data_IF_412634603277
#
_entry.id   IF_412634603277
#
_cell.length_a   1.000
_cell.length_b   1.000
_cell.length_c   1.000
_cell.angle_alpha   90.00
_cell.angle_beta   90.00
_cell.angle_gamma   90.00
#
_symmetry.space_group_name_H-M   'P 1'
#
loop_
_entity.id
_entity.type
_entity.pdbx_description
1 polymer ?
#
# COMPACT_ATOMS: atom_id res chain seq x y z
N UNK A 1 14.42 39.10 -20.85
CA UNK A 1 13.48 37.92 -21.38
C UNK A 1 12.61 38.33 -19.95
N UNK A 2 11.69 39.52 -19.94
CA UNK A 2 10.53 39.55 -18.82
C UNK A 2 10.05 38.40 -18.89
N UNK A 3 10.31 37.70 -17.80
CA UNK A 3 9.44 36.37 -17.55
C UNK A 3 7.95 36.98 -16.60
N UNK A 4 7.01 36.62 -17.40
CA UNK A 4 5.91 37.26 -17.05
C UNK A 4 5.52 36.14 -15.64
N UNK A 5 5.29 36.90 -13.94
CA UNK A 5 4.79 36.36 -13.07
C UNK A 5 3.29 35.19 -13.75
N UNK A 6 3.40 34.54 -13.39
CA UNK A 6 1.89 33.50 -13.73
C UNK A 6 0.99 34.16 -13.01
N UNK A 7 -0.20 34.88 -13.75
CA UNK A 7 -0.87 35.28 -13.20
C UNK A 7 -2.33 34.05 -12.01
N UNK A 8 -2.02 34.46 -11.23
CA UNK A 8 -2.81 33.52 -10.21
C UNK A 8 -4.40 34.11 -10.11
N UNK A 9 -5.38 33.22 -11.25
CA UNK A 9 -6.62 34.28 -11.16
C UNK A 9 -7.29 33.54 -9.39
N UNK A 10 -8.22 34.31 -9.31
CA UNK A 10 -8.57 34.63 -7.89
C UNK A 10 -10.06 33.40 -7.76
N UNK A 11 -10.63 33.06 -9.20
CA UNK A 11 -11.25 32.83 -9.69
C UNK A 11 -10.96 30.81 -9.63
N UNK A 12 -11.87 29.90 -9.06
CA UNK A 12 -12.26 28.59 -8.74
C UNK A 12 -11.60 27.99 -10.55
N UNK A 13 -10.26 27.73 -10.48
CA UNK A 13 -9.72 26.70 -11.65
C UNK A 13 -11.09 26.07 -11.83
N UNK A 14 -11.68 26.28 -13.33
CA UNK A 14 -12.73 25.58 -13.51
C UNK A 14 -11.88 23.88 -14.11
N UNK A 15 -13.14 22.51 -14.32
CA UNK A 15 -12.37 21.51 -14.81
C UNK A 15 -12.30 21.82 -16.10
N UNK A 16 -12.43 22.85 -16.55
CA UNK A 16 -12.60 23.44 -18.32
C UNK A 16 -11.18 23.98 -18.54
N UNK A 17 -10.57 24.65 -17.34
CA UNK A 17 -9.64 25.20 -17.50
C UNK A 17 -8.04 24.16 -17.21
N UNK A 18 -8.52 22.84 -16.25
CA UNK A 18 -7.79 21.94 -16.12
C UNK A 18 -7.35 21.06 -17.50
N UNK A 19 -8.69 21.15 -18.42
CA UNK A 19 -9.08 20.06 -19.49
C UNK A 19 -7.74 21.33 -20.52
N UNK A 20 -8.27 22.38 -20.54
CA UNK A 20 -7.63 23.32 -22.07
C UNK A 20 -5.60 23.24 -21.88
N UNK A 21 -5.86 23.04 -20.48
CA UNK A 21 -4.46 23.39 -20.09
C UNK A 21 -3.22 21.56 -20.61
N UNK A 22 -4.24 20.72 -20.32
CA UNK A 22 -3.87 19.69 -20.71
C UNK A 22 -3.68 19.13 -22.15
N UNK A 23 -4.61 19.53 -22.69
CA UNK A 23 -4.92 19.99 -24.17
C UNK A 23 -3.99 20.28 -24.75
N UNK A 24 -3.43 21.71 -24.30
CA UNK A 24 -2.63 22.71 -24.83
C UNK A 24 -1.30 22.03 -24.74
N UNK A 25 -0.72 21.35 -23.64
CA UNK A 25 0.69 20.55 -23.40
C UNK A 25 0.74 19.23 -24.18
N UNK A 26 -0.76 18.75 -24.27
CA UNK A 26 -0.72 17.38 -25.29
C UNK A 26 -0.67 17.96 -26.56
N UNK A 27 -1.10 18.58 -27.46
CA UNK A 27 -0.57 19.40 -28.45
C UNK A 27 0.75 19.68 -28.47
N UNK A 28 1.10 20.39 -27.72
CA UNK A 28 2.73 20.34 -27.88
C UNK A 28 3.85 19.45 -27.56
N UNK A 29 2.89 18.01 -27.30
CA UNK A 29 4.18 17.08 -26.79
C UNK A 29 5.08 16.96 -25.67
N UNK A 30 4.35 18.14 -24.92
CA UNK A 30 4.54 18.76 -23.13
C UNK A 30 3.52 17.58 -22.38
N UNK A 31 4.51 17.32 -21.28
CA UNK A 31 3.80 16.27 -20.55
C UNK A 31 3.60 17.34 -19.32
N UNK A 32 2.12 16.64 -18.66
CA UNK A 32 1.36 17.63 -17.49
C UNK A 32 2.27 16.92 -16.07
N UNK A 33 2.33 17.36 -14.80
CA UNK A 33 1.95 16.84 -13.72
C UNK A 33 1.06 17.33 -13.04
N UNK A 34 0.51 16.11 -12.09
CA UNK A 34 -0.22 16.18 -11.85
C UNK A 34 -0.70 16.18 -9.90
N UNK A 35 -0.42 16.80 -8.91
CA UNK A 35 -0.31 16.93 -7.56
C UNK A 35 -1.99 17.02 -6.69
N UNK A 36 -2.23 15.77 -6.18
CA UNK A 36 -3.40 15.73 -5.17
C UNK A 36 -2.56 16.01 -3.73
N UNK A 37 -2.93 17.49 -2.61
CA UNK A 37 -2.84 16.93 -1.76
C UNK A 37 -3.64 16.91 -0.18
N UNK A 38 -3.34 16.48 0.44
CA UNK A 38 -4.32 16.75 2.02
C UNK A 38 -3.48 16.93 2.98
N UNK A 39 -4.16 17.46 3.85
CA UNK A 39 -3.29 18.11 5.19
C UNK A 39 -4.48 17.71 6.39
N UNK A 40 -3.36 17.15 7.05
CA UNK A 40 -3.67 16.59 8.72
C UNK A 40 -3.73 17.62 9.34
N UNK A 41 -4.12 17.38 10.95
CA UNK A 41 -3.35 17.97 11.79
C UNK A 41 -4.18 19.20 12.77
N UNK A 42 -3.98 20.23 13.29
CA UNK A 42 -4.82 21.27 13.64
C UNK A 42 -5.04 22.46 12.92
N UNK A 43 -6.15 21.87 11.88
CA UNK A 43 -6.60 22.92 10.47
C UNK A 43 -7.67 23.80 11.21
N UNK A 44 -7.78 25.01 10.39
CA UNK A 44 -8.93 25.57 10.43
C UNK A 44 -9.36 25.91 9.04
N UNK A 45 -10.35 26.52 9.04
CA UNK A 45 -11.29 26.79 7.88
C UNK A 45 -10.21 27.75 6.99
N UNK A 46 -10.02 27.19 5.86
CA UNK A 46 -9.27 27.73 4.84
C UNK A 46 -8.02 27.12 4.29
N UNK A 47 -7.53 26.01 5.58
CA UNK A 47 -6.33 25.93 5.80
C UNK A 47 -5.95 24.89 4.17
N UNK A 48 -6.38 24.51 3.88
CA UNK A 48 -6.07 23.58 1.81
C UNK A 48 -6.11 24.81 1.12
N UNK A 49 -7.02 25.84 0.98
CA UNK A 49 -6.80 26.72 0.31
C UNK A 49 -5.11 27.60 0.05
N UNK A 50 -5.15 27.86 1.72
CA UNK A 50 -3.70 28.50 1.93
C UNK A 50 -3.00 27.46 1.28
N UNK A 51 -2.42 26.08 1.58
CA UNK A 51 -1.69 24.97 1.01
C UNK A 51 -1.42 24.73 -0.29
N UNK A 52 -2.82 25.03 -0.98
CA UNK A 52 -3.00 25.30 -2.58
C UNK A 52 -2.09 26.52 -3.14
N UNK A 53 -2.19 27.46 -2.52
CA UNK A 53 -1.58 28.80 -3.05
C UNK A 53 -0.39 28.68 -2.97
N UNK A 54 0.43 28.40 -1.31
CA UNK A 54 1.50 28.13 -1.35
C UNK A 54 2.74 26.91 -2.20
N UNK A 55 1.70 25.88 -2.37
CA UNK A 55 2.16 24.80 -3.50
C UNK A 55 1.85 26.14 -4.55
N UNK A 56 1.43 26.15 -5.52
CA UNK A 56 1.37 27.21 -6.37
C UNK A 56 2.74 27.84 -6.65
N UNK A 57 3.05 29.12 -5.22
CA UNK A 57 3.55 29.71 -5.45
C UNK A 57 5.04 28.92 -5.42
N UNK A 58 5.76 27.91 -4.68
CA UNK A 58 6.64 26.94 -4.76
C UNK A 58 6.95 26.15 -6.09
N UNK A 59 5.78 25.97 -6.50
CA UNK A 59 6.08 25.44 -8.23
C UNK A 59 6.82 26.73 -9.27
N UNK A 60 5.81 28.08 -8.64
CA UNK A 60 6.24 29.07 -9.79
C UNK A 60 7.82 29.51 -9.67
N UNK A 61 7.97 29.53 -8.32
CA UNK A 61 9.51 29.87 -8.02
C UNK A 61 10.93 28.99 -8.45
N UNK A 62 9.83 27.47 -8.96
CA UNK A 62 11.48 26.49 -9.65
C UNK A 62 11.47 27.10 -11.24
N UNK A 63 12.96 27.13 -11.75
CA UNK A 63 12.73 27.46 -13.05
C UNK A 63 12.80 26.22 -14.37
N UNK A 64 12.66 25.12 -13.44
CA UNK A 64 12.13 24.22 -14.47
C UNK A 64 10.95 23.68 -13.85
N UNK A 65 9.52 24.72 -14.23
CA UNK A 65 8.22 24.85 -14.20
C UNK A 65 7.85 25.88 -15.34
N UNK A 66 7.64 25.80 -16.25
CA UNK A 66 6.62 26.60 -17.20
C UNK A 66 5.48 27.38 -17.04
N UNK A 67 4.91 26.70 -16.48
CA UNK A 67 2.92 27.07 -16.05
C UNK A 67 2.92 26.05 -14.90
N UNK A 68 2.27 26.90 -14.11
CA UNK A 68 1.05 25.70 -13.05
C UNK A 68 -0.07 26.79 -12.81
N UNK A 69 -0.71 25.49 -12.51
CA UNK A 69 -2.29 26.06 -11.91
C UNK A 69 -2.66 25.11 -10.95
N UNK A 70 -3.49 25.79 -9.79
CA UNK A 70 -4.08 25.22 -8.97
C UNK A 70 -5.57 25.10 -8.50
N UNK A 71 -6.59 23.75 -9.14
CA UNK A 71 -7.98 24.03 -8.50
C UNK A 71 -8.14 23.78 -7.10
N UNK A 72 -9.19 23.81 -6.68
CA UNK A 72 -9.45 23.38 -4.93
C UNK A 72 -10.78 23.09 -5.00
N UNK A 73 -10.87 21.91 -3.64
CA UNK A 73 -11.64 21.00 -3.61
C UNK A 73 -12.17 19.64 -4.04
N UNK A 74 -11.71 18.77 -4.33
CA UNK A 74 -12.29 17.14 -4.47
C UNK A 74 -12.50 17.20 -3.05
N UNK A 75 -13.83 16.43 -2.75
CA UNK A 75 -14.13 15.74 -1.08
C UNK A 75 -13.90 14.40 -1.38
N UNK A 76 -13.07 14.00 -0.65
CA UNK A 76 -12.78 12.56 -0.52
C UNK A 76 -13.04 12.31 0.56
N UNK A 77 -13.52 11.42 1.09
CA UNK A 77 -13.87 10.89 2.36
C UNK A 77 -14.27 11.61 3.15
N UNK A 78 -15.00 13.04 2.84
CA UNK A 78 -15.65 14.12 3.45
C UNK A 78 -14.07 14.67 4.14
N UNK A 79 -12.88 14.92 3.62
CA UNK A 79 -11.43 15.19 3.53
C UNK A 79 -11.46 16.02 2.46
N UNK A 80 -11.17 16.98 2.22
CA UNK A 80 -10.88 18.20 1.45
C UNK A 80 -9.30 18.03 0.84
N UNK A 81 -9.39 17.47 -0.60
CA UNK A 81 -8.10 17.37 -0.93
C UNK A 81 -8.17 18.93 -2.24
N UNK A 82 -6.54 18.94 -2.59
CA UNK A 82 -6.43 20.10 -3.38
C UNK A 82 -5.38 19.63 -4.48
N UNK A 83 -6.18 20.04 -5.61
CA UNK A 83 -5.32 19.52 -7.09
C UNK A 83 -4.67 20.43 -7.69
N UNK A 84 -3.28 20.47 -7.99
CA UNK A 84 -2.68 20.98 -8.60
C UNK A 84 -2.06 20.23 -9.76
N UNK A 85 -1.93 21.24 -11.05
CA UNK A 85 -1.33 21.08 -12.43
C UNK A 85 -0.02 21.51 -12.98
N UNK A 86 0.62 21.20 -13.16
CA UNK A 86 2.05 21.67 -13.52
C UNK A 86 2.32 21.16 -14.79
N UNK A 87 2.76 22.24 -15.63
CA UNK A 87 3.92 21.69 -17.01
C UNK A 87 5.45 21.83 -16.81
N UNK A 88 6.16 20.61 -16.90
CA UNK A 88 7.48 20.99 -16.14
C UNK A 88 8.22 21.68 -17.91
N UNK A 89 9.45 22.04 -17.29
CA UNK A 89 10.37 22.74 -18.55
C UNK A 89 11.49 21.45 -18.57
N UNK A 90 10.92 20.78 -19.45
CA UNK A 90 11.85 19.01 -19.33
C UNK A 90 11.62 18.31 -18.87
N UNK A 91 12.71 16.95 -18.38
CA UNK A 91 12.40 15.56 -17.36
C UNK A 91 12.50 16.01 -16.04
N UNK A 92 11.97 17.51 -15.11
CA UNK A 92 12.63 17.14 -13.49
C UNK A 92 11.88 16.05 -12.96
N UNK A 93 12.94 15.11 -12.38
CA UNK A 93 12.32 14.28 -11.62
C UNK A 93 10.96 14.15 -10.80
N UNK A 94 9.72 14.16 -11.05
CA UNK A 94 8.24 14.48 -10.68
C UNK A 94 8.87 14.25 -8.84
N UNK A 95 9.23 12.89 -8.17
CA UNK A 95 9.60 12.72 -7.18
C UNK A 95 9.94 13.93 -6.14
N UNK A 96 11.38 14.45 -6.93
CA UNK A 96 11.97 15.94 -6.53
C UNK A 96 11.23 16.86 -6.41
N UNK A 97 10.10 17.54 -6.82
CA UNK A 97 9.16 18.33 -6.94
C UNK A 97 8.03 17.90 -5.83
N UNK A 98 7.66 17.14 -5.78
CA UNK A 98 6.57 16.87 -4.80
C UNK A 98 7.27 16.39 -3.17
N UNK A 99 8.69 15.77 -3.06
CA UNK A 99 9.64 16.04 -2.05
C UNK A 99 9.78 17.76 -1.46
N UNK A 100 10.43 18.64 -2.85
CA UNK A 100 10.28 19.65 -2.47
C UNK A 100 9.03 20.59 -1.93
N UNK A 101 7.86 20.23 -2.18
CA UNK A 101 6.54 20.85 -2.21
C UNK A 101 6.34 20.15 -1.11
N UNK A 102 6.20 19.19 -0.20
CA UNK A 102 5.96 18.60 1.07
C UNK A 102 6.89 19.75 1.91
N UNK A 103 8.15 19.34 1.62
CA UNK A 103 8.99 20.59 2.63
C UNK A 103 8.23 22.10 2.84
N UNK A 104 8.38 22.44 2.07
CA UNK A 104 7.77 24.11 1.82
C UNK A 104 6.55 23.73 2.47
N UNK A 105 5.25 23.12 1.86
CA UNK A 105 3.96 23.34 2.92
C UNK A 105 4.52 23.24 4.35
N UNK A 106 5.31 22.04 4.75
CA UNK A 106 5.52 21.41 6.04
C UNK A 106 6.31 23.12 6.90
N UNK A 107 6.82 23.23 6.00
CA UNK A 107 7.68 24.59 6.85
C UNK A 107 6.88 25.84 6.95
N UNK A 108 6.10 25.90 6.37
CA UNK A 108 5.02 27.48 5.88
C UNK A 108 3.37 27.60 7.15
N UNK A 109 3.47 26.03 7.14
CA UNK A 109 1.89 25.80 7.64
C UNK A 109 2.20 25.60 9.19
N UNK A 110 3.22 25.26 9.52
CA UNK A 110 3.03 25.71 10.73
C UNK A 110 3.18 24.54 11.80
N UNK A 111 3.68 24.27 12.57
CA UNK A 111 4.22 23.03 13.70
C UNK A 111 3.27 21.88 13.70
N UNK A 112 2.93 21.15 13.57
CA UNK A 112 1.86 19.86 13.91
C UNK A 112 1.25 19.71 13.14
N UNK A 113 1.57 20.58 11.72
CA UNK A 113 0.84 20.07 10.38
C UNK A 113 1.68 18.87 9.55
N UNK A 114 0.42 18.05 9.29
CA UNK A 114 0.71 17.05 8.21
C UNK A 114 0.39 17.27 6.60
N UNK A 115 1.30 16.95 5.79
CA UNK A 115 1.34 17.18 4.03
C UNK A 115 1.61 15.83 3.79
N UNK A 116 0.57 15.35 2.92
CA UNK A 116 0.42 14.12 1.96
C UNK A 116 0.68 14.53 0.51
N UNK A 117 0.99 13.86 -0.35
CA UNK A 117 0.97 14.67 -2.13
C UNK A 117 0.69 13.34 -2.53
N UNK A 118 -0.08 12.78 -3.24
CA UNK A 118 -0.02 12.31 -4.54
C UNK A 118 0.19 12.87 -6.05
N UNK A 119 1.03 11.99 -6.53
CA UNK A 119 1.61 12.32 -7.77
C UNK A 119 1.46 11.59 -8.67
N UNK A 120 1.17 12.29 -9.88
CA UNK A 120 0.96 11.40 -11.45
C UNK A 120 1.76 12.52 -12.23
N UNK A 121 2.05 11.71 -13.51
CA UNK A 121 2.47 12.35 -14.71
C UNK A 121 2.06 11.51 -16.16
N UNK A 122 1.68 12.30 -17.31
CA UNK A 122 1.61 11.91 -18.33
C UNK A 122 2.88 11.50 -19.18
N UNK A 123 4.28 12.31 -18.58
CA UNK A 123 5.41 11.58 -19.24
C UNK A 123 5.49 9.89 -20.43
N UNK A 124 4.76 8.94 -18.76
CA UNK A 124 5.23 7.52 -19.73
C UNK A 124 3.95 7.21 -20.15
N UNK A 125 2.98 7.81 -20.03
CA UNK A 125 1.52 7.39 -20.64
C UNK A 125 0.55 8.07 -21.88
N UNK A 126 0.94 8.26 -22.27
CA UNK A 126 0.33 9.12 -24.24
C UNK A 126 -0.60 9.43 -24.27
N UNK A 127 -1.61 8.09 -23.43
CA UNK A 127 -3.04 7.61 -23.41
C UNK A 127 -3.95 8.64 -22.40
N UNK A 128 -3.13 8.80 -21.55
CA UNK A 128 -3.88 9.36 -19.98
C UNK A 128 -4.77 10.44 -20.45
N UNK A 129 -5.66 10.29 -20.14
CA UNK A 129 -6.52 11.32 -19.87
C UNK A 129 -6.38 12.49 -18.65
N UNK A 130 -6.65 13.51 -18.26
CA UNK A 130 -6.46 14.36 -17.32
C UNK A 130 -7.27 13.71 -16.15
N UNK A 131 -8.20 13.19 -16.14
CA UNK A 131 -9.19 12.52 -15.55
C UNK A 131 -8.81 11.13 -14.71
N UNK A 132 -7.60 10.65 -15.43
CA UNK A 132 -7.40 9.34 -15.16
C UNK A 132 -5.61 9.62 -14.35
N UNK A 133 -4.93 10.78 -14.68
CA UNK A 133 -4.16 11.58 -14.09
C UNK A 133 -4.22 12.15 -12.75
N UNK A 134 -5.58 12.66 -12.35
CA UNK A 134 -5.92 12.83 -11.38
C UNK A 134 -6.69 11.70 -10.27
N UNK A 135 -6.87 10.79 -10.92
CA UNK A 135 -7.47 9.57 -10.66
C UNK A 135 -6.12 8.92 -10.04
N UNK A 136 -4.85 9.03 -10.29
CA UNK A 136 -3.69 7.97 -10.13
C UNK A 136 -3.20 8.68 -8.94
N UNK A 137 -3.15 10.20 -9.37
CA UNK A 137 -2.70 11.46 -8.13
C UNK A 137 -3.83 11.32 -7.08
N UNK A 138 -4.68 10.71 -6.70
CA UNK A 138 -5.52 10.91 -5.74
C UNK A 138 -5.16 9.43 -4.77
N UNK A 139 -4.92 8.46 -6.12
CA UNK A 139 -4.80 6.78 -5.42
C UNK A 139 -3.85 7.18 -4.27
N UNK A 140 -2.47 8.02 -5.00
CA UNK A 140 -1.17 8.02 -4.82
C UNK A 140 -1.54 9.28 -2.93
N UNK A 141 -2.58 10.02 -2.79
CA UNK A 141 -2.50 10.57 -2.31
C UNK A 141 -3.04 9.62 -0.76
N UNK A 142 -3.99 8.93 -1.27
CA UNK A 142 -4.20 7.84 -0.11
C UNK A 142 -3.24 7.01 0.58
N UNK A 143 -2.55 6.68 -0.23
CA UNK A 143 -1.19 5.98 -0.08
C UNK A 143 -0.03 6.84 0.65
N UNK A 144 -0.15 7.86 0.58
CA UNK A 144 0.82 8.63 1.32
C UNK A 144 0.14 9.18 2.54
N UNK A 145 -1.45 9.49 2.44
CA UNK A 145 -1.46 9.53 4.07
C UNK A 145 -1.81 8.11 4.76
N UNK A 146 -1.88 6.89 4.10
CA UNK A 146 -1.69 5.65 5.07
C UNK A 146 -0.74 5.66 5.39
N UNK A 147 0.44 5.76 4.61
CA UNK A 147 1.91 5.82 5.03
C UNK A 147 2.62 6.30 6.35
N UNK A 148 1.79 7.17 6.41
CA UNK A 148 2.44 8.36 7.73
C UNK A 148 2.50 9.52 6.45
N UNK A 149 1.85 10.73 7.54
CA UNK A 149 2.23 12.10 6.64
C UNK A 149 3.62 12.78 6.52
N UNK A 150 3.77 13.66 5.61
CA UNK A 150 4.50 14.58 5.21
C UNK A 150 5.73 13.66 4.21
N UNK A 151 4.91 13.66 2.91
CA UNK A 151 5.28 12.77 1.90
C UNK A 151 5.15 12.71 0.86
N UNK A 152 5.61 12.67 -0.41
CA UNK A 152 5.14 12.82 -1.45
C UNK A 152 4.91 10.85 -2.00
N UNK A 153 4.10 10.71 -2.94
CA UNK A 153 3.69 9.42 -3.26
C UNK A 153 3.26 9.55 -4.88
N UNK A 154 4.66 8.57 -5.61
CA UNK A 154 4.13 8.54 -7.16
C UNK A 154 3.58 7.32 -7.43
N UNK A 155 2.05 7.51 -7.60
CA UNK A 155 1.62 5.99 -7.91
C UNK A 155 2.68 5.52 -9.14
N UNK A 156 2.93 3.97 -8.75
CA UNK A 156 3.34 2.98 -9.99
C UNK A 156 2.07 2.03 -10.34
N UNK A 157 0.98 2.46 -9.78
CA UNK A 157 0.00 1.44 -10.12
C UNK A 157 -1.18 2.21 -11.06
N UNK A 158 -0.38 2.48 -12.43
CA UNK A 158 -1.01 3.29 -13.54
C UNK A 158 -2.08 2.37 -14.38
N UNK A 159 -1.22 0.72 -14.34
CA UNK A 159 -1.80 -0.18 -14.86
C UNK A 159 -2.97 -0.29 -14.30
N UNK A 160 -3.23 -0.59 -13.19
CA UNK A 160 -3.88 -1.04 -12.11
C UNK A 160 -5.33 -0.24 -12.28
N UNK A 161 -4.86 1.42 -11.93
CA UNK A 161 -5.85 2.25 -11.76
C UNK A 161 -6.84 2.63 -13.06
N UNK A 162 -5.48 2.37 -14.52
CA UNK A 162 -6.19 2.45 -15.76
C UNK A 162 -6.91 0.90 -15.99
N UNK A 163 -6.93 -0.19 -15.67
CA UNK A 163 -7.79 -1.47 -15.41
C UNK A 163 -9.04 -1.20 -14.92
N UNK A 164 -8.70 -0.86 -13.68
CA UNK A 164 -9.93 -0.75 -12.52
C UNK A 164 -10.80 0.04 -13.28
N UNK A 165 -10.57 1.15 -13.56
CA UNK A 165 -11.14 2.67 -14.16
C UNK A 165 -11.77 1.74 -15.13
N UNK A 166 -11.43 0.86 -16.70
CA UNK A 166 -12.34 0.53 -17.57
C UNK A 166 -12.99 -0.66 -17.49
N UNK A 167 -12.70 -1.09 -16.03
CA UNK A 167 -13.91 -2.26 -15.77
C UNK A 167 -15.06 -1.41 -14.89
N UNK A 168 -15.25 -0.32 -14.14
CA UNK A 168 -15.62 -0.03 -13.01
C UNK A 168 -16.60 1.56 -13.53
N UNK A 169 -16.17 1.77 -14.67
CA UNK A 169 -16.46 3.13 -15.17
C UNK A 169 -16.70 4.17 -14.29
N UNK A 170 -15.86 4.13 -13.08
CA UNK A 170 -15.89 5.25 -11.96
C UNK A 170 -14.94 6.76 -12.34
N UNK A 171 -15.67 7.65 -12.80
CA UNK A 171 -15.49 8.78 -12.37
C UNK A 171 -15.54 9.61 -11.62
N UNK A 172 -14.06 9.93 -10.93
CA UNK A 172 -14.14 11.36 -9.98
C UNK A 172 -15.14 12.25 -10.51
N UNK A 173 -16.37 12.51 -10.69
CA UNK A 173 -17.15 13.68 -10.78
C UNK A 173 -16.42 14.75 -10.34
N UNK A 174 -15.37 15.58 -11.51
CA UNK A 174 -15.01 16.70 -11.30
C UNK A 174 -16.36 18.09 -11.19
N UNK A 175 -17.60 17.15 -10.92
CA UNK A 175 -18.36 18.27 -11.42
C UNK A 175 -19.29 18.02 -9.34
N UNK A 176 -19.12 17.37 -8.84
CA UNK A 176 -19.28 17.66 -7.19
C UNK A 176 -18.71 18.63 -6.52
N UNK A 177 -17.68 19.94 -7.49
CA UNK A 177 -17.14 21.23 -6.85
C UNK A 177 -18.59 21.37 -6.36
N UNK A 178 -18.97 21.75 -5.21
CA UNK A 178 -20.01 22.33 -4.54
C UNK A 178 -19.24 24.37 -4.92
N UNK A 179 -19.98 24.98 -5.67
CA UNK A 179 -19.62 26.39 -5.24
C UNK A 179 -20.51 26.50 -4.35
N UNK A 180 -18.96 27.53 -3.59
CA UNK A 180 -19.47 28.04 -2.25
C UNK A 180 -20.72 29.07 -2.04
N UNK A 181 -22.15 28.48 -2.26
CA UNK A 181 -23.21 28.92 -1.81
C UNK A 181 -23.31 29.49 -0.32
N UNK A 182 -22.72 31.10 -0.45
CA UNK A 182 -22.73 30.99 0.89
C UNK A 182 -24.24 31.38 1.55
N UNK A 183 -24.30 30.55 2.68
CA UNK A 183 -25.82 30.39 3.29
C UNK A 183 -26.26 29.13 2.88
N UNK A 184 -25.57 27.82 3.72
CA UNK A 184 -26.11 26.77 4.26
C UNK A 184 -25.80 26.68 5.98
N UNK A 185 -27.78 27.11 6.51
CA UNK A 185 -27.29 26.73 7.83
C UNK A 185 -27.57 25.51 8.04
N UNK A 186 -26.43 24.76 8.64
CA UNK A 186 -25.96 23.32 9.71
C UNK A 186 -26.56 23.16 10.46
N UNK A 187 -27.62 22.09 10.67
CA UNK A 187 -28.73 21.44 11.83
C UNK A 187 -27.64 21.43 12.80
N UNK A 188 -27.52 21.73 13.94
CA UNK A 188 -26.95 21.25 15.04
C UNK A 188 -27.56 20.49 16.11
N UNK A 189 -26.16 19.28 15.65
CA UNK A 189 -26.15 18.33 16.27
C UNK A 189 -26.32 18.38 17.97
N UNK A 190 -26.91 17.81 18.75
CA UNK A 190 -27.15 17.55 20.44
C UNK A 190 -26.12 17.26 20.90
N UNK A 191 -25.62 17.70 21.82
CA UNK A 191 -24.09 17.24 22.43
C UNK A 191 -24.79 16.01 23.30
N UNK A 192 -23.56 14.94 23.42
CA UNK A 192 -23.44 13.94 23.81
C UNK A 192 -23.88 13.90 25.52
N UNK A 193 -24.76 13.51 26.39
CA UNK A 193 -24.54 13.56 27.94
C UNK A 193 -23.14 12.60 28.15
N UNK A 194 -21.92 13.70 28.95
CA UNK A 194 -20.81 13.04 29.95
C UNK A 194 -21.87 12.33 30.68
N UNK A 195 -21.24 11.29 31.18
CA UNK A 195 -21.73 10.82 32.02
C UNK A 195 -20.59 10.98 33.87
N UNK A 196 -21.05 11.12 34.49
CA UNK A 196 -20.33 11.93 35.65
C UNK A 196 -19.12 10.18 36.60
N UNK A 197 -18.24 10.43 36.14
CA UNK A 197 -17.17 9.58 37.16
C UNK A 197 -17.04 9.51 38.64
N UNK A 198 -17.52 8.79 39.25
CA UNK A 198 -17.24 8.61 40.75
C UNK A 198 -15.94 8.54 40.78
N UNK A 199 -15.53 9.41 42.02
CA UNK A 199 -14.05 9.11 42.73
C UNK A 199 -14.25 7.47 43.30
N UNK A 200 -13.03 6.77 42.54
CA UNK A 200 -13.20 5.13 43.75
C UNK A 200 -11.62 6.03 44.89
N UNK A 201 -12.41 5.61 46.17
CA UNK A 201 -11.40 5.93 47.08
C UNK A 201 -10.68 4.58 47.38
N UNK A 202 -9.04 4.60 47.27
CA UNK A 202 -7.93 3.51 47.71
C UNK A 202 -7.71 3.67 49.13
N UNK A 203 -8.11 2.57 49.93
CA UNK A 203 -8.29 2.21 51.12
C UNK A 203 -6.49 1.60 51.16
N UNK A 204 -5.58 2.28 52.06
CA UNK A 204 -4.40 1.77 52.15
C UNK A 204 -5.11 0.63 53.21
N UNK A 205 -4.49 -0.24 53.28
CA UNK A 205 -4.06 -1.53 54.37
C UNK A 205 -3.09 -1.55 54.22
N UNK A 206 -2.39 -1.50 55.40
CA UNK A 206 -0.94 -1.87 56.49
C UNK A 206 -1.21 -3.74 56.33
N UNK A 207 -1.06 -3.82 55.72
CA UNK A 207 -0.17 -5.57 55.99
C UNK A 207 1.19 -5.78 56.18
N UNK A 208 0.92 -6.44 57.64
CA UNK A 208 2.40 -7.23 58.27
C UNK A 208 2.69 -8.57 57.71
N UNK A 209 3.51 -8.97 57.60
CA UNK A 209 4.02 -10.50 56.96
C UNK A 209 3.98 -11.36 58.78
N UNK A 210 3.14 -12.12 57.86
CA UNK A 210 2.81 -13.84 58.91
C UNK A 210 4.10 -14.27 58.63
N UNK A 211 4.56 -15.12 59.97
CA UNK A 211 6.25 -15.84 59.94
C UNK A 211 5.90 -17.12 59.06
N UNK A 212 6.67 -17.12 58.72
CA UNK A 212 6.77 -18.71 57.77
C UNK A 212 7.56 -19.70 58.36
N UNK A 213 6.95 -20.69 58.90
CA UNK A 213 6.96 -21.80 59.41
C UNK A 213 5.99 -22.94 59.62
N UNK A 214 6.24 -23.78 58.18
CA UNK A 214 5.78 -25.48 58.48
C UNK A 214 5.91 -26.00 57.70
N UNK A 215 6.93 -26.37 56.66
CA UNK A 215 6.51 -27.57 55.67
C UNK A 215 6.34 -28.77 56.43
N UNK A 216 5.22 -29.03 55.75
CA UNK A 216 4.49 -30.86 55.64
C UNK A 216 4.23 -31.03 54.62
N UNK A 217 4.99 -32.01 54.58
CA UNK A 217 4.59 -32.76 52.93
C UNK A 217 3.56 -33.06 52.48
N UNK A 218 3.02 -32.09 51.01
CA UNK A 218 1.67 -32.40 50.79
C UNK A 218 2.07 -33.02 49.37
N UNK A 219 1.13 -34.09 48.92
CA UNK A 219 1.23 -34.93 47.67
C UNK A 219 0.50 -33.83 46.72
N UNK A 220 1.20 -33.46 45.73
CA UNK A 220 0.98 -32.70 45.02
C UNK A 220 -0.84 -33.35 43.98
N UNK A 221 -1.78 -32.33 44.10
CA UNK A 221 -2.81 -32.79 43.46
C UNK A 221 -3.04 -32.31 42.14
N UNK A 222 -1.87 -31.85 41.90
CA UNK A 222 -1.74 -31.74 39.98
C UNK A 222 -1.08 -32.59 39.46
N UNK A 223 -0.92 -33.56 39.90
CA UNK A 223 0.50 -34.70 39.13
C UNK A 223 -0.36 -35.44 38.07
N UNK A 224 -1.81 -35.11 38.26
CA UNK A 224 -2.41 -36.14 37.19
C UNK A 224 -3.24 -35.48 35.63
N UNK A 225 -2.80 -34.00 36.10
CA UNK A 225 -2.72 -32.54 35.36
C UNK A 225 -2.06 -32.38 34.31
N UNK A 226 -0.76 -32.83 35.16
CA UNK A 226 0.40 -33.19 33.97
C UNK A 226 0.63 -34.18 32.83
N UNK A 227 -0.34 -35.18 33.17
CA UNK A 227 -0.05 -36.25 32.27
C UNK A 227 -1.14 -36.31 30.97
N UNK A 228 -2.42 -36.12 31.35
CA UNK A 228 -3.61 -35.49 30.61
C UNK A 228 -2.93 -33.94 29.49
N UNK A 229 -2.29 -33.18 29.95
CA UNK A 229 -2.20 -31.70 29.12
C UNK A 229 -0.61 -32.04 28.35
N UNK A 230 -0.20 -33.28 28.58
CA UNK A 230 0.95 -33.65 27.46
C UNK A 230 0.50 -34.78 26.53
N UNK A 231 -0.60 -35.27 26.68
CA UNK A 231 -1.39 -36.40 25.79
C UNK A 231 -2.15 -35.56 24.65
N UNK A 232 -2.55 -34.78 24.81
CA UNK A 232 -3.55 -33.56 24.11
C UNK A 232 -2.37 -32.50 23.69
N UNK A 233 -1.30 -32.20 23.69
CA UNK A 233 -0.29 -31.26 23.14
C UNK A 233 0.15 -32.42 22.11
N UNK A 234 0.77 -33.64 22.50
CA UNK A 234 1.43 -34.41 21.69
C UNK A 234 0.53 -34.53 20.34
N UNK A 235 -1.14 -34.88 20.51
CA UNK A 235 -1.82 -35.38 19.26
C UNK A 235 -1.85 -33.81 18.73
N UNK A 236 -1.93 -33.18 19.48
CA UNK A 236 -2.27 -31.57 18.78
C UNK A 236 -1.01 -30.81 18.13
N UNK A 237 0.32 -31.38 18.49
CA UNK A 237 1.68 -30.81 18.26
C UNK A 237 1.84 -31.75 17.03
N UNK A 238 1.34 -32.93 16.71
CA UNK A 238 1.48 -34.02 15.56
C UNK A 238 0.77 -33.84 14.70
N UNK A 239 -0.54 -33.07 14.35
CA UNK A 239 -1.52 -32.52 13.62
C UNK A 239 -0.98 -31.45 13.23
N UNK A 240 -0.38 -30.73 13.72
CA UNK A 240 0.61 -29.44 13.36
C UNK A 240 1.69 -29.69 12.63
N UNK A 241 2.49 -30.63 12.45
CA UNK A 241 3.81 -31.04 11.76
C UNK A 241 3.41 -31.86 10.70
N UNK A 242 2.65 -32.86 10.90
CA UNK A 242 2.09 -33.49 9.49
C UNK A 242 1.31 -32.57 8.66
N UNK A 243 0.77 -31.66 8.04
CA UNK A 243 0.44 -31.23 7.23
C UNK A 243 1.13 -29.57 6.99
N UNK A 244 1.92 -29.05 7.11
CA UNK A 244 2.77 -27.98 7.11
C UNK A 244 3.81 -28.32 6.55
N UNK A 245 3.97 -28.48 4.74
CA UNK A 245 5.08 -28.26 4.16
C UNK A 245 4.78 -27.07 4.46
N UNK A 246 6.22 -26.26 4.64
CA UNK A 246 6.35 -24.45 5.16
C UNK A 246 5.83 -23.87 3.68
N UNK A 247 4.75 -23.37 3.85
CA UNK A 247 3.71 -22.51 2.93
C UNK A 247 4.84 -22.06 1.16
N UNK A 248 5.86 -21.73 2.38
CA UNK A 248 7.51 -21.51 0.73
C UNK A 248 7.30 -22.59 0.22
N UNK A 249 7.54 -23.81 0.27
CA UNK A 249 7.52 -24.98 -0.64
C UNK A 249 6.41 -25.08 -1.45
N UNK A 250 4.99 -25.28 -0.91
CA UNK A 250 4.19 -25.73 -1.96
C UNK A 250 4.05 -23.80 -3.03
N UNK A 251 4.13 -23.05 -2.07
CA UNK A 251 4.11 -21.65 -3.42
C UNK A 251 5.38 -21.93 -4.23
N UNK A 252 6.63 -22.31 -3.71
CA UNK A 252 7.93 -22.31 -5.29
C UNK A 252 7.53 -23.57 -6.10
N UNK A 253 6.64 -24.37 -5.66
CA UNK A 253 6.43 -25.66 -6.26
C UNK A 253 5.31 -24.91 -7.32
N UNK A 254 4.62 -24.29 -7.36
CA UNK A 254 3.65 -23.94 -7.66
C UNK A 254 3.96 -22.48 -8.90
N UNK A 255 4.68 -21.65 -8.25
CA UNK A 255 5.84 -20.79 -9.06
C UNK A 255 6.13 -21.51 -10.49
N UNK A 256 6.93 -22.98 -10.08
CA UNK A 256 7.67 -23.17 -10.86
C UNK A 256 6.47 -23.82 -12.11
N UNK A 257 5.58 -24.56 -11.66
CA UNK A 257 4.38 -25.21 -12.73
C UNK A 257 4.10 -23.90 -13.23
N UNK A 258 3.69 -22.98 -12.98
CA UNK A 258 3.35 -21.62 -13.57
C UNK A 258 4.31 -21.22 -14.79
N UNK A 259 5.52 -21.18 -14.07
CA UNK A 259 6.82 -20.40 -14.99
C UNK A 259 6.76 -21.76 -16.60
N UNK A 260 6.55 -23.12 -16.48
CA UNK A 260 6.72 -24.41 -17.42
C UNK A 260 5.39 -24.07 -18.07
N UNK A 261 4.27 -23.32 -17.78
CA UNK A 261 3.28 -23.01 -18.25
C UNK A 261 3.40 -22.10 -19.11
N UNK A 262 3.84 -20.71 -18.77
CA UNK A 262 4.56 -19.80 -19.50
C UNK A 262 5.01 -19.92 -20.40
N UNK A 263 5.99 -20.42 -20.46
CA UNK A 263 7.07 -21.29 -21.41
C UNK A 263 6.52 -21.78 -22.38
N UNK A 264 5.73 -22.91 -22.40
CA UNK A 264 4.92 -24.01 -22.94
C UNK A 264 3.50 -22.91 -24.09
N UNK A 265 3.05 -21.85 -23.07
CA UNK A 265 2.10 -20.83 -23.90
C UNK A 265 3.14 -20.07 -25.13
N UNK A 266 4.31 -19.25 -24.41
CA UNK A 266 5.20 -18.74 -25.43
C UNK A 266 5.50 -19.46 -26.82
N UNK A 267 6.22 -20.58 -26.53
CA UNK A 267 6.00 -21.73 -27.91
C UNK A 267 5.10 -22.08 -28.60
N UNK A 268 3.79 -22.01 -27.97
CA UNK A 268 2.58 -22.45 -28.76
C UNK A 268 1.97 -20.94 -29.61
N UNK A 269 2.29 -19.56 -28.85
CA UNK A 269 2.07 -18.81 -29.50
C UNK A 269 2.97 -17.86 -30.67
N UNK A 270 4.37 -18.78 -30.30
CA UNK A 270 5.25 -18.47 -31.82
C UNK A 270 5.01 -19.95 -32.62
N UNK A 271 4.63 -20.72 -32.74
CA UNK A 271 3.94 -21.67 -33.73
C UNK A 271 2.67 -21.12 -34.40
N UNK A 272 1.98 -20.47 -33.47
CA UNK A 272 0.25 -20.08 -33.91
C UNK A 272 1.06 -19.40 -35.21
N UNK A 273 1.69 -18.13 -34.66
CA UNK A 273 2.32 -16.73 -35.78
C UNK A 273 3.36 -17.50 -36.49
N UNK A 274 3.71 -18.59 -36.25
CA UNK A 274 4.39 -18.62 -37.78
C UNK A 274 3.38 -19.48 -38.76
N UNK A 275 2.54 -20.51 -38.52
CA UNK A 275 1.64 -20.80 -39.16
C UNK A 275 0.77 -19.61 -40.03
N UNK A 276 0.41 -18.35 -38.87
CA UNK A 276 -0.52 -17.35 -39.49
C UNK A 276 0.17 -17.31 -40.98
N UNK A 277 1.48 -16.72 -40.77
CA UNK A 277 2.74 -15.99 -41.74
C UNK A 277 2.42 -17.26 -42.92
N UNK A 278 2.56 -18.67 -42.66
CA UNK A 278 2.79 -19.62 -43.66
C UNK A 278 1.46 -19.71 -44.95
N UNK A 279 -0.02 -19.25 -43.60
CA UNK A 279 -1.08 -19.69 -44.36
C UNK A 279 -1.73 -18.41 -44.96
N UNK A 280 -1.33 -17.03 -44.49
CA UNK A 280 -1.38 -15.53 -45.34
C UNK A 280 -0.71 -15.76 -46.71
N UNK A 281 1.12 -16.28 -46.56
CA UNK A 281 1.53 -16.34 -47.91
C UNK A 281 0.70 -17.51 -48.95
N UNK A 282 -0.57 -18.39 -48.32
CA UNK A 282 -1.10 -19.32 -48.87
C UNK A 282 -2.52 -18.67 -49.37
N UNK A 283 -3.01 -17.87 -49.29
CA UNK A 283 -4.49 -17.54 -49.04
C UNK A 283 -4.95 -17.87 -48.34
N UNK A 284 -4.85 -18.71 -46.81
CA UNK A 284 -6.27 -18.96 -46.32
C UNK A 284 -6.49 -18.20 -45.11
N UNK A 285 -7.67 -18.59 -44.48
CA UNK A 285 -8.33 -17.86 -43.57
C UNK A 285 -7.45 -17.10 -42.45
N UNK A 286 -7.14 -15.62 -42.34
CA UNK A 286 -6.41 -15.54 -41.13
C UNK A 286 -7.14 -14.93 -40.21
N UNK A 287 -8.69 -14.85 -39.83
CA UNK A 287 -9.80 -14.59 -38.76
C UNK A 287 -9.39 -15.59 -38.04
N UNK A 288 -9.55 -17.19 -37.96
CA UNK A 288 -9.36 -18.10 -37.12
C UNK A 288 -8.19 -18.31 -36.72
N UNK A 289 -7.04 -17.47 -37.10
CA UNK A 289 -5.55 -17.72 -36.45
C UNK A 289 -5.48 -16.35 -35.61
N UNK A 290 -5.82 -15.01 -35.64
CA UNK A 290 -6.03 -14.42 -34.90
C UNK A 290 -6.46 -14.56 -33.84
N UNK A 291 -8.08 -14.88 -33.94
CA UNK A 291 -8.91 -15.26 -32.70
C UNK A 291 -7.59 -16.36 -31.84
N UNK A 292 -7.25 -16.99 -32.59
CA UNK A 292 -6.31 -18.24 -31.88
C UNK A 292 -4.98 -17.43 -31.34
N UNK A 293 -4.05 -16.48 -31.27
CA UNK A 293 -3.34 -15.66 -31.01
C UNK A 293 -3.53 -14.98 -29.75
N UNK A 294 -5.38 -14.08 -30.25
CA UNK A 294 -5.81 -13.08 -28.92
C UNK A 294 -5.98 -14.10 -28.07
N UNK A 295 -6.56 -15.29 -27.73
CA UNK A 295 -6.44 -16.30 -27.20
C UNK A 295 -5.20 -16.39 -26.08
N UNK A 296 -4.27 -17.14 -26.85
CA UNK A 296 -2.87 -17.68 -26.25
C UNK A 296 -2.11 -16.25 -26.02
N UNK A 297 -2.04 -14.82 -26.51
CA UNK A 297 -1.82 -13.59 -25.72
C UNK A 297 -3.05 -13.62 -24.20
N UNK A 298 -3.98 -13.79 -24.26
CA UNK A 298 -4.86 -13.46 -23.68
C UNK A 298 -4.42 -14.70 -22.03
N UNK A 299 -4.21 -15.62 -22.33
CA UNK A 299 -4.13 -17.02 -22.07
C UNK A 299 -2.12 -16.51 -20.88
N UNK A 300 -1.52 -15.97 -21.85
CA UNK A 300 0.00 -15.44 -21.32
C UNK A 300 -0.35 -14.48 -20.06
N UNK A 301 -1.01 -13.56 -20.65
CA UNK A 301 -1.68 -12.11 -19.48
C UNK A 301 -2.32 -12.73 -18.13
N UNK A 302 -2.68 -13.75 -18.35
CA UNK A 302 -3.33 -14.35 -16.85
C UNK A 302 -2.41 -15.40 -16.42
N UNK A 303 -1.86 -15.82 -16.83
CA UNK A 303 -0.55 -17.14 -16.32
C UNK A 303 0.61 -15.63 -15.62
N UNK A 304 0.79 -14.97 -16.64
CA UNK A 304 2.07 -13.75 -15.76
C UNK A 304 1.67 -13.24 -14.71
N UNK A 305 0.18 -12.67 -14.57
CA UNK A 305 -0.56 -12.13 -13.47
C UNK A 305 -0.49 -12.73 -12.34
N UNK A 306 -1.04 -14.38 -12.32
CA UNK A 306 -0.59 -15.69 -11.31
C UNK A 306 0.62 -15.34 -10.20
N UNK A 307 1.99 -15.73 -11.60
CA UNK A 307 2.94 -16.04 -10.63
C UNK A 307 3.35 -14.45 -10.23
N UNK A 308 2.69 -12.93 -10.51
CA UNK A 308 3.21 -12.36 -9.74
C UNK A 308 2.63 -11.76 -8.59
N UNK A 309 1.04 -12.70 -8.31
CA UNK A 309 0.34 -12.43 -7.15
C UNK A 309 0.98 -13.76 -6.26
N UNK A 310 1.30 -14.49 -6.84
CA UNK A 310 2.21 -15.77 -6.07
C UNK A 310 3.50 -15.01 -5.18
N UNK A 311 4.58 -14.45 -6.18
CA UNK A 311 5.50 -13.76 -5.34
C UNK A 311 4.56 -12.43 -4.62
N UNK A 312 4.05 -11.71 -4.74
CA UNK A 312 3.07 -10.59 -3.68
C UNK A 312 3.20 -11.34 -2.24
N UNK A 313 2.46 -12.55 -2.57
CA UNK A 313 1.72 -13.49 -1.64
C UNK A 313 3.17 -14.45 -0.88
N UNK A 314 3.90 -14.35 -1.57
CA UNK A 314 5.32 -14.38 -0.54
C UNK A 314 6.24 -14.11 0.22
N UNK A 315 6.21 -12.54 -0.54
CA UNK A 315 6.99 -11.41 -0.34
C UNK A 315 6.73 -10.50 1.31
N UNK A 316 4.87 -11.22 1.53
CA UNK A 316 4.44 -10.68 2.49
C UNK A 316 3.99 -11.84 3.63
N UNK A 317 4.95 -12.79 3.42
CA UNK A 317 5.50 -13.62 4.63
C UNK A 317 6.71 -13.26 5.22
N UNK A 318 7.28 -12.17 5.38
CA UNK A 318 8.58 -11.77 5.75
C UNK A 318 8.96 -13.28 7.07
N UNK A 319 8.77 -14.39 6.73
CA UNK A 319 8.46 -15.87 7.68
C UNK A 319 8.57 -15.53 8.90
N UNK A 320 7.22 -15.57 9.53
CA UNK A 320 7.19 -15.36 11.21
C UNK A 320 8.45 -15.52 11.58
N UNK A 321 8.75 -14.05 12.45
CA UNK A 321 9.74 -13.91 13.06
C UNK A 321 9.47 -14.49 14.41
N UNK A 322 10.14 -15.69 14.51
CA UNK A 322 9.92 -16.64 15.55
C UNK A 322 9.76 -15.97 16.67
N UNK A 323 8.53 -16.28 17.27
CA UNK A 323 8.08 -15.90 18.49
C UNK A 323 9.40 -15.84 20.10
N UNK A 324 9.99 -16.90 19.44
CA UNK A 324 11.35 -17.79 20.23
C UNK A 324 12.64 -16.49 19.61
N UNK A 325 12.24 -15.52 18.91
CA UNK A 325 13.73 -14.77 18.81
C UNK A 325 13.91 -13.77 19.73
N UNK A 326 13.25 -14.09 20.72
CA UNK A 326 13.37 -13.29 21.98
C UNK A 326 12.97 -14.44 22.97
N UNK A 327 13.36 -15.74 23.25
CA UNK A 327 13.57 -16.05 24.29
C UNK A 327 14.26 -15.50 25.42
N UNK A 328 13.69 -14.87 26.76
CA UNK A 328 14.09 -14.48 27.58
C UNK A 328 15.47 -15.11 27.77
N UNK A 329 16.41 -14.63 27.78
CA UNK A 329 17.91 -14.94 28.73
C UNK A 329 18.92 -15.85 27.22
N UNK A 330 18.75 -15.32 26.52
CA UNK A 330 20.00 -16.17 25.32
C UNK A 330 20.39 -14.58 25.11
N UNK A 331 20.84 -13.95 25.88
CA UNK A 331 21.86 -12.66 25.36
C UNK A 331 22.74 -12.89 24.93
N UNK A 332 23.81 -12.63 24.12
CA UNK A 332 25.12 -13.11 23.44
C UNK A 332 26.09 -12.77 23.84
N UNK A 333 26.24 -11.89 25.16
CA UNK A 333 26.47 -11.54 26.30
C UNK A 333 27.06 -12.39 27.54
N UNK A 334 26.24 -13.46 27.84
CA UNK A 334 25.55 -13.46 28.93
C UNK A 334 26.88 -14.65 29.14
N UNK A 335 27.57 -14.51 30.50
CA UNK A 335 28.40 -15.79 30.34
C UNK A 335 27.81 -17.16 30.28
N UNK A 336 26.68 -17.52 30.29
CA UNK A 336 25.89 -18.85 29.86
C UNK A 336 25.35 -19.09 28.84
N UNK A 337 25.92 -18.23 27.59
CA UNK A 337 25.32 -18.34 26.58
C UNK A 337 26.02 -19.73 26.04
N UNK A 338 27.15 -19.77 25.60
CA UNK A 338 27.63 -20.85 25.34
C UNK A 338 27.11 -22.34 25.47
N UNK A 339 27.12 -22.46 26.77
CA UNK A 339 26.24 -23.75 27.30
C UNK A 339 24.76 -23.84 27.19
N UNK A 340 23.82 -22.20 27.25
CA UNK A 340 22.79 -22.55 26.69
C UNK A 340 21.95 -23.06 25.40
N UNK A 341 22.77 -22.76 24.44
CA UNK A 341 23.02 -22.98 23.08
C UNK A 341 23.70 -24.26 23.09
N UNK A 342 24.63 -25.29 23.23
CA UNK A 342 24.36 -26.69 23.47
C UNK A 342 23.66 -27.08 23.80
N UNK A 343 22.81 -26.58 24.89
CA UNK A 343 21.52 -27.41 25.44
C UNK A 343 20.52 -27.90 24.31
N UNK A 344 20.45 -25.92 23.88
CA UNK A 344 19.36 -26.33 22.52
C UNK A 344 19.62 -26.80 21.85
N UNK A 345 20.56 -26.60 21.21
CA UNK A 345 21.00 -27.49 20.03
C UNK A 345 20.73 -29.30 20.28
N UNK A 346 21.39 -29.56 21.44
CA UNK A 346 20.77 -30.87 21.73
C UNK A 346 19.44 -31.21 21.43
N UNK A 347 18.64 -30.52 22.48
CA UNK A 347 17.40 -30.95 22.07
C UNK A 347 16.81 -30.72 20.67
N UNK A 348 17.24 -29.79 19.94
CA UNK A 348 16.94 -30.38 18.22
C UNK A 348 17.32 -30.95 18.06
N UNK A 349 18.37 -31.30 18.00
CA UNK A 349 18.55 -33.03 17.55
C UNK A 349 17.98 -33.99 17.66
N UNK A 350 18.01 -34.12 18.83
CA UNK A 350 17.49 -35.29 19.60
C UNK A 350 15.91 -35.23 19.18
N UNK A 351 15.06 -34.25 18.91
CA UNK A 351 13.93 -34.11 18.60
C UNK A 351 14.15 -34.60 16.75
N UNK A 352 14.85 -34.35 16.35
CA UNK A 352 15.20 -34.25 14.61
C UNK A 352 15.43 -35.39 14.53
N UNK A 353 15.63 -36.60 15.48
CA UNK A 353 16.62 -37.75 15.71
C UNK A 353 15.22 -38.73 15.89
N UNK A 354 14.73 -38.63 16.53
CA UNK A 354 13.24 -39.32 17.07
C UNK A 354 12.04 -38.96 15.32
N UNK A 355 12.78 -40.18 14.27
CA UNK A 355 11.39 -40.46 13.42
C UNK A 355 10.40 -40.74 14.38
N UNK A 356 8.77 -40.55 13.87
CA UNK A 356 7.56 -41.32 15.01
C UNK A 356 8.06 -42.93 14.21
N UNK A 357 7.88 -43.66 14.76
CA UNK A 357 8.27 -45.27 14.80
C UNK A 357 7.19 -45.86 14.58
N UNK A 358 6.00 -45.43 15.00
CA UNK A 358 4.61 -45.93 14.98
C UNK A 358 3.75 -45.43 13.83
N UNK A 359 4.13 -45.96 12.18
CA UNK A 359 2.93 -46.32 11.13
C UNK A 359 3.16 -47.29 10.52
N UNK A 360 4.02 -48.32 11.07
CA UNK A 360 4.05 -49.77 10.28
C UNK A 360 3.03 -50.60 11.08
N UNK A 361 2.30 -51.05 11.81
CA UNK A 361 1.33 -51.87 12.30
C UNK A 361 -0.09 -50.98 12.47
N UNK A 362 -0.84 -51.33 10.96
CA UNK A 362 -2.51 -51.18 10.96
C UNK A 362 -2.26 -51.72 9.78
#
# INVERSE_FOLDING_TARGET
MGSQMPVIDDDPVTPDALNGLFMDARELGRHVQVFALAISGPTGPGTIDRAVLIAVEALAARKDIETCTGSITVLMNGETAGVLVAQPQGAPGLKVIGEHLVQSLAGQLGDGVQVAIGMATTAEHKDLDVDDAIAVAMEGLEVASASGANRAVHSELYELTLATRRRRGTVYPLESVQHGDEHATIPSAKPARQAPFAPVEVETRADTPPPVDRLGEFDDPFAHLASEAYELGAESATALTNGIAPKSEIVAKLEQESRAEIERLRLELDLARREKLESAAKGAESDKQERRIAKLVHQLEQAESEIERLRAESAKDPGVPSKFRAVQGLDPNEPTAPVKRTIIDGVFQANRAEKPKDRAAE
#
